data_IF_125903093515
#
_entry.id   IF_125903093515
#
_cell.length_a   1.000
_cell.length_b   1.000
_cell.length_c   1.000
_cell.angle_alpha   90.00
_cell.angle_beta   90.00
_cell.angle_gamma   90.00
#
_symmetry.space_group_name_H-M   'P 1'
#
loop_
_entity.id
_entity.type
_entity.pdbx_description
1 polymer ?
#
# COMPACT_ATOMS: atom_id res chain seq x y z
N UNK A 1 48.33 -32.87 59.75
CA UNK A 1 47.96 -33.78 59.15
C UNK A 1 47.76 -33.38 57.88
N UNK A 2 48.77 -33.62 56.83
CA UNK A 2 48.82 -34.22 55.82
C UNK A 2 47.93 -33.49 54.52
N UNK A 3 48.65 -32.76 53.37
CA UNK A 3 49.66 -33.17 52.27
C UNK A 3 48.35 -33.73 51.21
N UNK A 4 48.79 -33.05 49.41
CA UNK A 4 49.80 -32.51 49.03
C UNK A 4 49.06 -32.13 47.82
N UNK A 5 49.59 -31.00 47.21
CA UNK A 5 49.85 -30.42 46.16
C UNK A 5 48.98 -29.61 45.19
N UNK A 6 49.84 -28.59 44.10
CA UNK A 6 50.75 -28.68 43.77
C UNK A 6 50.91 -27.77 42.02
N UNK A 7 50.79 -26.82 41.76
CA UNK A 7 51.62 -26.66 40.32
C UNK A 7 51.42 -25.74 39.54
N UNK A 8 52.44 -24.53 40.20
CA UNK A 8 52.04 -23.94 39.47
C UNK A 8 52.92 -24.16 37.00
N UNK A 9 52.22 -23.53 36.35
CA UNK A 9 52.46 -23.22 35.47
C UNK A 9 52.59 -21.93 34.28
N UNK A 10 53.58 -21.77 33.91
CA UNK A 10 53.65 -20.72 33.41
C UNK A 10 53.01 -19.50 32.45
N UNK A 11 53.40 -18.14 32.13
CA UNK A 11 52.86 -17.70 31.04
C UNK A 11 53.58 -18.06 30.01
N UNK A 12 51.61 -18.12 28.82
CA UNK A 12 51.76 -18.76 27.40
C UNK A 12 51.43 -17.06 26.68
N UNK A 13 52.20 -16.13 26.40
CA UNK A 13 52.55 -15.64 25.34
C UNK A 13 50.92 -15.07 24.32
N UNK A 14 51.00 -14.13 24.39
CA UNK A 14 50.19 -13.47 23.72
C UNK A 14 50.41 -13.36 21.92
N UNK A 15 49.20 -14.52 21.65
CA UNK A 15 49.77 -14.19 20.38
C UNK A 15 48.80 -13.05 19.63
N UNK A 16 49.17 -12.03 18.59
CA UNK A 16 48.32 -10.79 18.14
C UNK A 16 46.99 -11.16 17.17
N UNK A 17 46.77 -10.47 17.78
CA UNK A 17 45.20 -10.04 17.66
C UNK A 17 45.04 -10.14 15.93
N UNK A 18 44.20 -10.62 15.24
CA UNK A 18 43.63 -11.17 13.74
C UNK A 18 42.98 -10.09 13.06
N UNK A 19 43.88 -9.45 12.23
CA UNK A 19 43.78 -8.11 11.65
C UNK A 19 42.23 -8.52 10.91
N UNK A 20 41.08 -7.35 11.20
CA UNK A 20 40.06 -7.70 10.63
C UNK A 20 40.11 -7.43 8.99
N UNK A 21 39.82 -8.43 8.28
CA UNK A 21 39.99 -8.21 6.96
C UNK A 21 38.97 -6.93 6.52
N UNK A 22 39.45 -6.17 5.85
CA UNK A 22 38.93 -4.62 5.95
C UNK A 22 38.04 -4.91 3.93
N UNK A 23 37.01 -5.43 3.78
CA UNK A 23 36.33 -5.65 3.00
C UNK A 23 36.16 -4.55 2.06
N UNK A 24 37.00 -4.90 0.73
CA UNK A 24 37.17 -4.01 -0.48
C UNK A 24 36.17 -4.32 -1.52
N UNK A 25 35.61 -3.59 -2.14
CA UNK A 25 34.58 -3.77 -3.20
C UNK A 25 35.11 -2.97 -4.66
N UNK A 26 35.05 -3.23 -5.79
CA UNK A 26 35.66 -2.79 -7.12
C UNK A 26 34.70 -3.12 -8.29
N UNK A 27 34.10 -1.59 -9.07
CA UNK A 27 33.29 -1.59 -10.18
C UNK A 27 32.64 -0.37 -10.35
N UNK A 28 31.63 -0.17 -11.12
CA UNK A 28 31.37 0.55 -11.03
C UNK A 28 30.24 1.36 -10.85
N UNK A 29 29.52 2.57 -10.49
CA UNK A 29 28.16 3.00 -10.20
C UNK A 29 27.15 3.35 -11.43
N UNK A 30 26.33 3.19 -11.50
CA UNK A 30 24.92 3.41 -11.88
C UNK A 30 23.83 3.44 -10.96
N UNK A 31 22.78 4.46 -11.82
CA UNK A 31 21.51 4.59 -11.61
C UNK A 31 21.16 5.69 -9.89
N UNK A 32 22.05 6.57 -9.99
CA UNK A 32 21.82 7.28 -8.63
C UNK A 32 20.60 7.96 -8.49
N UNK A 33 19.70 7.66 -7.47
CA UNK A 33 18.73 8.01 -7.61
C UNK A 33 18.41 9.24 -6.86
N UNK A 34 17.06 10.08 -7.02
CA UNK A 34 17.24 11.16 -6.14
C UNK A 34 17.28 10.86 -4.95
N UNK A 35 17.46 12.06 -3.69
CA UNK A 35 17.28 11.87 -2.24
C UNK A 35 16.18 11.81 -2.01
N UNK A 36 16.09 10.36 -1.13
CA UNK A 36 14.86 10.15 -0.53
C UNK A 36 14.74 10.16 1.22
N UNK A 37 13.84 10.30 1.55
CA UNK A 37 13.91 10.32 3.18
C UNK A 37 13.42 8.62 3.61
N UNK A 38 14.29 8.42 5.23
CA UNK A 38 13.90 7.11 5.40
C UNK A 38 12.48 7.20 6.40
N UNK A 39 12.10 6.17 7.11
CA UNK A 39 11.07 6.42 8.38
C UNK A 39 11.95 7.07 9.29
N UNK A 40 12.87 7.45 9.56
CA UNK A 40 13.06 8.34 10.50
C UNK A 40 13.53 9.51 10.23
N UNK A 41 13.23 10.27 8.65
CA UNK A 41 13.43 11.07 7.95
C UNK A 41 15.01 12.14 7.86
N UNK A 42 16.06 10.31 7.74
CA UNK A 42 17.48 10.63 7.08
C UNK A 42 17.25 10.54 5.99
N UNK A 43 17.77 11.44 5.18
CA UNK A 43 18.20 11.76 3.84
C UNK A 43 19.07 10.66 3.55
N UNK A 44 18.31 10.00 2.40
CA UNK A 44 19.57 9.00 1.78
C UNK A 44 19.15 9.12 0.08
N UNK A 45 20.18 7.98 -0.48
CA UNK A 45 19.75 8.01 -1.98
C UNK A 45 19.94 6.16 -2.53
N UNK A 46 19.91 5.83 -3.05
CA UNK A 46 20.07 4.39 -3.76
C UNK A 46 21.12 4.49 -5.04
N UNK A 47 22.18 3.80 -5.50
CA UNK A 47 22.40 3.13 -6.71
C UNK A 47 22.53 2.44 -6.98
N UNK A 48 23.05 1.47 -8.11
CA UNK A 48 23.44 0.15 -8.47
C UNK A 48 25.13 0.08 -8.42
N UNK A 49 25.32 -0.92 -7.89
CA UNK A 49 27.10 -1.17 -7.82
C UNK A 49 27.40 -2.63 -9.16
N UNK A 50 27.93 -2.05 -10.47
CA UNK A 50 28.94 -3.17 -11.03
C UNK A 50 29.86 -3.76 -10.44
N UNK A 51 30.07 -5.32 -10.02
CA UNK A 51 31.08 -5.65 -10.19
C UNK A 51 31.00 -6.67 -11.43
N UNK A 52 32.54 -7.25 -11.41
CA UNK A 52 32.52 -8.61 -12.66
C UNK A 52 31.23 -9.34 -12.93
N UNK A 53 30.53 -9.92 -12.25
CA UNK A 53 29.77 -10.92 -12.49
C UNK A 53 28.49 -11.06 -11.28
N UNK A 54 28.35 -9.73 -11.37
CA UNK A 54 26.81 -9.62 -10.23
C UNK A 54 26.75 -7.58 -9.97
N UNK A 55 25.62 -7.51 -9.73
CA UNK A 55 24.94 -5.81 -9.49
C UNK A 55 24.41 -6.07 -8.13
N UNK A 56 24.51 -5.00 -7.00
CA UNK A 56 24.18 -4.78 -5.75
C UNK A 56 23.77 -3.68 -5.68
N UNK A 57 23.12 -3.56 -4.78
CA UNK A 57 22.15 -2.64 -4.78
C UNK A 57 23.09 -1.86 -3.24
N UNK A 58 23.29 -0.63 -4.17
CA UNK A 58 24.31 0.39 -2.81
C UNK A 58 22.79 1.10 -2.25
N UNK A 59 22.96 1.76 -1.03
CA UNK A 59 22.23 2.75 0.06
C UNK A 59 23.31 3.27 0.33
N UNK A 60 23.18 4.72 0.63
CA UNK A 60 23.96 5.86 0.78
C UNK A 60 23.15 6.58 1.89
N UNK A 61 23.76 6.53 3.09
CA UNK A 61 23.02 7.65 4.10
C UNK A 61 23.64 8.59 4.02
N UNK A 62 24.80 9.33 3.32
CA UNK A 62 25.78 10.56 3.44
C UNK A 62 25.33 11.33 2.11
N UNK A 63 24.07 11.95 2.36
CA UNK A 63 23.72 12.89 0.89
C UNK A 63 25.02 13.71 0.83
N UNK A 64 25.51 14.19 1.82
CA UNK A 64 26.80 14.95 1.44
C UNK A 64 27.89 14.22 -0.22
N UNK A 65 27.27 13.30 -0.68
CA UNK A 65 27.93 12.30 -1.67
C UNK A 65 27.36 12.10 -2.24
N UNK A 66 25.75 12.68 -2.32
CA UNK A 66 24.94 12.47 -4.11
C UNK A 66 25.81 13.43 -5.02
N UNK A 67 26.04 14.13 -4.99
CA UNK A 67 26.53 15.08 -6.27
C UNK A 67 27.92 14.76 -6.70
N UNK A 68 29.00 14.10 -6.10
CA UNK A 68 29.77 12.94 -6.17
C UNK A 68 29.52 11.68 -6.57
N UNK A 69 28.74 10.89 -6.12
CA UNK A 69 27.86 9.85 -6.78
C UNK A 69 27.46 10.02 -8.50
N UNK A 70 26.86 11.24 -8.43
CA UNK A 70 26.37 11.36 -10.06
C UNK A 70 27.58 11.82 -10.64
N UNK A 71 28.27 12.27 -10.73
CA UNK A 71 29.55 12.86 -11.20
C UNK A 71 30.24 11.42 -11.56
N UNK A 72 30.68 10.41 -10.42
CA UNK A 72 30.93 8.88 -10.84
C UNK A 72 30.23 8.41 -12.04
N UNK A 73 29.04 8.56 -11.84
CA UNK A 73 27.96 8.27 -12.93
C UNK A 73 28.22 8.33 -14.26
N UNK A 74 28.25 9.86 -14.33
CA UNK A 74 28.32 10.30 -15.15
C UNK A 74 29.62 10.47 -16.50
N UNK A 75 30.48 10.01 -15.30
CA UNK A 75 31.68 10.17 -15.87
C UNK A 75 32.17 8.75 -16.24
N UNK A 76 31.30 7.73 -15.78
CA UNK A 76 31.78 6.42 -15.87
C UNK A 76 32.80 6.14 -14.99
N UNK A 77 33.17 6.38 -14.40
CA UNK A 77 34.50 6.40 -13.14
C UNK A 77 34.52 4.97 -12.54
N UNK A 78 35.63 4.35 -12.90
CA UNK A 78 35.68 2.71 -11.96
C UNK A 78 36.25 3.26 -10.53
N UNK A 79 35.42 2.86 -9.50
CA UNK A 79 35.98 3.24 -8.06
C UNK A 79 36.04 1.82 -7.29
N UNK A 80 36.72 2.37 -6.16
CA UNK A 80 36.89 1.32 -4.97
C UNK A 80 35.95 1.80 -4.17
N UNK A 81 35.16 0.71 -3.10
CA UNK A 81 34.46 1.14 -2.16
C UNK A 81 35.31 0.22 -1.12
N UNK A 82 35.59 1.00 -0.05
CA UNK A 82 36.90 0.41 1.48
C UNK A 82 35.28 0.61 2.50
N UNK A 83 35.81 -0.40 3.14
CA UNK A 83 34.93 -0.73 4.14
C UNK A 83 33.16 -0.36 4.29
N UNK A 84 32.53 -1.07 3.22
CA UNK A 84 31.59 -1.38 2.85
C UNK A 84 30.91 -2.22 3.98
N UNK A 85 29.60 -2.05 4.65
CA UNK A 85 28.72 -2.21 5.84
C UNK A 85 27.91 -3.27 4.72
N UNK A 86 28.57 -4.67 4.63
CA UNK A 86 27.18 -5.66 3.65
C UNK A 86 25.82 -6.20 4.68
N UNK A 87 25.07 -6.09 4.14
CA UNK A 87 23.50 -6.25 4.85
C UNK A 87 22.71 -7.00 3.51
N UNK A 88 22.02 -7.92 4.46
CA UNK A 88 20.56 -8.31 3.12
C UNK A 88 19.79 -7.32 2.95
N UNK A 89 19.24 -7.57 1.81
CA UNK A 89 17.97 -7.15 1.13
C UNK A 89 17.49 -6.81 1.96
N UNK A 90 16.51 -5.66 2.62
CA UNK A 90 15.70 -5.38 3.62
C UNK A 90 14.04 -6.29 3.01
N UNK A 91 14.25 -6.78 1.42
CA UNK A 91 12.57 -7.77 0.91
C UNK A 91 13.36 -8.49 0.70
N UNK A 92 14.44 -9.34 0.17
CA UNK A 92 15.16 -10.51 -0.11
C UNK A 92 16.68 -10.55 0.97
N UNK A 93 16.62 -11.70 1.63
CA UNK A 93 17.42 -12.18 2.44
C UNK A 93 18.29 -12.99 1.46
N UNK A 94 18.34 -13.32 0.82
CA UNK A 94 19.26 -13.66 -0.48
C UNK A 94 20.01 -12.92 -1.01
N UNK A 95 19.45 -11.98 -1.02
CA UNK A 95 19.90 -10.64 -1.66
C UNK A 95 20.99 -9.83 -0.81
N UNK A 96 22.68 -9.44 -0.82
CA UNK A 96 23.49 -8.56 -0.13
C UNK A 96 23.49 -7.40 -0.88
N UNK A 97 22.91 -6.41 -0.10
CA UNK A 97 23.14 -4.75 -0.31
C UNK A 97 24.46 -4.06 0.37
N UNK A 98 24.63 -3.22 -0.17
CA UNK A 98 26.26 -2.53 0.06
C UNK A 98 25.63 -0.96 0.55
N UNK A 99 25.98 -0.94 1.59
CA UNK A 99 25.68 -0.12 3.02
C UNK A 99 26.63 0.85 2.80
N UNK A 100 26.64 2.21 2.28
CA UNK A 100 27.31 3.18 2.43
C UNK A 100 27.31 4.21 3.62
N UNK A 101 28.19 4.01 4.80
CA UNK A 101 27.89 4.91 6.11
C UNK A 101 29.28 6.06 5.65
N UNK A 102 29.28 6.67 6.88
CA UNK A 102 30.70 7.61 7.14
C UNK A 102 31.92 6.85 7.36
N UNK A 103 31.78 5.77 7.24
CA UNK A 103 32.93 4.77 7.79
C UNK A 103 33.41 3.98 6.53
N UNK A 104 32.77 4.02 5.23
CA UNK A 104 32.93 4.04 4.30
C UNK A 104 33.08 5.04 3.31
N UNK A 105 34.97 4.26 2.65
CA UNK A 105 35.46 5.12 1.68
C UNK A 105 34.98 4.82 0.35
N UNK A 106 34.67 5.97 -0.75
CA UNK A 106 34.71 5.38 -2.08
C UNK A 106 35.75 6.81 -3.12
N UNK A 107 35.95 5.62 -3.58
CA UNK A 107 37.65 6.38 -4.40
C UNK A 107 37.37 6.14 -5.95
N UNK A 108 37.64 7.19 -6.38
CA UNK A 108 37.90 6.77 -8.03
C UNK A 108 39.37 6.44 -8.44
N UNK A 109 39.37 4.68 -8.80
CA UNK A 109 40.38 4.23 -9.57
C UNK A 109 41.27 4.66 -11.22
N UNK A 110 42.09 3.85 -11.50
CA UNK A 110 42.05 3.86 -13.07
C UNK A 110 41.70 3.11 -13.67
N UNK A 111 41.63 2.05 -13.15
CA UNK A 111 40.94 1.05 -13.88
C UNK A 111 40.11 -0.44 -12.88
N UNK A 112 39.41 -1.23 -13.85
CA UNK A 112 38.93 -2.57 -12.96
C UNK A 112 39.25 -3.32 -14.06
N UNK A 113 38.74 -4.82 -13.64
CA UNK A 113 39.33 -5.97 -14.77
C UNK A 113 38.10 -6.17 -15.72
N UNK A 114 36.95 -5.32 -15.59
CA UNK A 114 35.85 -5.35 -16.42
C UNK A 114 35.50 -4.54 -17.18
N UNK A 115 34.66 -4.07 -18.19
CA UNK A 115 33.93 -3.04 -18.91
C UNK A 115 33.02 -2.32 -18.06
N UNK A 116 33.09 -1.00 -17.86
CA UNK A 116 31.91 -0.44 -17.44
C UNK A 116 30.77 -1.10 -18.72
N UNK A 117 29.39 -1.43 -18.41
CA UNK A 117 27.88 -2.13 -18.94
C UNK A 117 27.32 -0.93 -19.13
N UNK A 118 27.71 -0.51 -20.18
CA UNK A 118 26.48 0.85 -20.97
C UNK A 118 25.28 0.21 -21.01
N UNK A 119 24.96 -0.76 -21.43
CA UNK A 119 23.31 -2.11 -21.09
C UNK A 119 23.28 -1.75 -19.66
N UNK A 120 23.86 -1.34 -18.66
CA UNK A 120 23.21 -0.85 -17.54
C UNK A 120 22.14 -0.22 -17.13
N UNK A 121 21.43 0.62 -18.34
CA UNK A 121 20.02 0.78 -17.70
C UNK A 121 19.23 -0.49 -17.21
N UNK A 122 19.34 -0.33 -15.76
CA UNK A 122 18.30 -0.75 -15.37
C UNK A 122 17.00 -0.05 -15.48
N UNK A 123 16.65 0.31 -17.06
CA UNK A 123 15.33 0.12 -17.73
C UNK A 123 14.83 -1.43 -17.19
N UNK A 124 14.04 -1.19 -16.05
CA UNK A 124 13.81 -1.97 -15.29
C UNK A 124 13.06 -3.79 -16.61
N UNK A 125 13.83 -4.68 -15.81
CA UNK A 125 13.82 -5.60 -17.21
C UNK A 125 12.42 -5.51 -17.88
N UNK A 126 12.23 -5.29 -18.96
CA UNK A 126 10.81 -5.23 -19.72
C UNK A 126 10.41 -6.59 -19.68
N UNK A 127 9.11 -6.82 -18.94
CA UNK A 127 8.64 -8.45 -18.52
C UNK A 127 7.43 -8.22 -19.03
N UNK A 128 7.12 -9.99 -19.69
CA UNK A 128 5.74 -10.40 -19.65
C UNK A 128 4.96 -10.42 -18.19
N UNK A 129 3.65 -10.17 -18.02
CA UNK A 129 2.39 -10.26 -17.03
C UNK A 129 2.68 -12.18 -17.14
N UNK A 130 2.96 -12.97 -17.78
CA UNK A 130 3.62 -14.48 -17.45
C UNK A 130 4.62 -14.72 -16.81
N UNK A 131 5.72 -13.72 -17.24
CA UNK A 131 6.92 -13.36 -16.37
C UNK A 131 6.70 -13.45 -15.32
N UNK A 132 6.11 -12.16 -14.84
CA UNK A 132 5.99 -11.47 -13.74
C UNK A 132 5.35 -12.42 -12.59
N UNK A 133 4.04 -13.27 -13.19
CA UNK A 133 3.62 -14.14 -12.25
C UNK A 133 4.33 -15.40 -12.10
N UNK A 134 5.40 -15.53 -12.90
CA UNK A 134 6.38 -17.14 -12.84
C UNK A 134 7.33 -16.47 -11.90
N UNK A 135 7.28 -15.46 -11.66
CA UNK A 135 8.38 -14.33 -9.99
C UNK A 135 7.99 -14.34 -8.92
N UNK A 136 8.66 -15.01 -8.33
CA UNK A 136 8.27 -15.04 -6.56
C UNK A 136 8.95 -13.32 -6.12
N UNK A 137 9.52 -12.70 -6.93
CA UNK A 137 9.95 -11.38 -6.56
C UNK A 137 9.21 -10.09 -5.97
N UNK A 138 9.03 -10.17 -4.71
CA UNK A 138 7.89 -9.29 -4.23
C UNK A 138 9.16 -7.66 -4.46
N UNK A 139 8.17 -6.40 -4.54
CA UNK A 139 8.62 -5.27 -4.51
C UNK A 139 9.95 -5.28 -6.10
N UNK A 140 9.85 -5.95 -6.82
CA UNK A 140 11.04 -5.96 -7.75
C UNK A 140 10.07 -4.69 -8.65
N UNK A 141 10.67 -3.69 -9.57
CA UNK A 141 10.47 -2.75 -10.38
C UNK A 141 10.85 -3.48 -11.53
N UNK A 142 9.76 -3.25 -12.67
CA UNK A 142 9.65 -4.09 -14.15
C UNK A 142 8.92 -2.58 -14.55
N UNK A 143 9.41 -3.35 -16.10
CA UNK A 143 8.29 -2.52 -17.42
C UNK A 143 7.94 -2.92 -17.89
N UNK A 144 5.93 -2.90 -18.70
CA UNK A 144 5.48 -3.56 -18.52
C UNK A 144 4.65 -2.89 -19.98
N UNK A 145 4.47 -3.39 -20.99
CA UNK A 145 3.42 -3.03 -21.83
C UNK A 145 1.52 -3.87 -21.86
N UNK A 146 0.86 -3.01 -21.47
CA UNK A 146 -0.28 -3.94 -21.47
C UNK A 146 -1.21 -2.83 -21.42
N UNK A 147 -2.13 -3.82 -22.17
CA UNK A 147 -3.64 -3.37 -22.43
C UNK A 147 -4.52 -3.32 -20.77
N UNK A 148 -5.65 -2.49 -21.24
CA UNK A 148 -6.29 -2.08 -20.18
C UNK A 148 -7.80 -2.80 -20.02
N UNK A 149 -8.36 -3.70 -19.73
CA UNK A 149 -9.08 -4.77 -20.30
C UNK A 149 -10.35 -3.69 -19.54
N UNK A 150 -10.37 -3.84 -18.19
CA UNK A 150 -11.29 -3.00 -17.52
C UNK A 150 -10.85 -2.24 -16.46
N UNK A 151 -11.50 -1.48 -15.74
CA UNK A 151 -11.87 -0.51 -14.26
C UNK A 151 -12.24 -1.35 -12.92
N UNK A 152 -11.88 -1.83 -11.96
CA UNK A 152 -12.59 -2.87 -11.19
C UNK A 152 -12.75 -2.34 -10.01
N UNK A 153 -11.79 -1.56 -9.79
CA UNK A 153 -12.19 -0.62 -8.19
C UNK A 153 -11.64 0.52 -8.32
N UNK A 154 -12.31 1.59 -8.07
CA UNK A 154 -12.07 3.19 -7.83
C UNK A 154 -12.28 3.82 -6.17
N UNK A 155 -11.00 3.91 -5.30
CA UNK A 155 -11.87 3.98 -3.98
C UNK A 155 -10.17 5.11 -3.41
N UNK A 156 -10.36 5.86 -1.87
CA UNK A 156 -9.36 6.60 -1.71
C UNK A 156 -8.99 4.88 -0.16
N UNK A 157 -7.52 5.35 -0.43
CA UNK A 157 -7.04 4.24 0.88
C UNK A 157 -6.07 5.03 1.35
N UNK A 158 -5.84 5.12 2.52
CA UNK A 158 -4.82 5.63 3.63
C UNK A 158 -3.34 5.17 3.05
N UNK A 159 -2.77 6.30 2.97
CA UNK A 159 -1.62 6.24 2.81
C UNK A 159 -0.75 6.13 3.96
N UNK A 160 -0.28 5.24 4.97
CA UNK A 160 0.39 5.92 5.95
C UNK A 160 1.76 6.54 6.29
N UNK A 161 2.45 6.62 4.95
CA UNK A 161 3.69 7.24 4.75
C UNK A 161 3.14 8.08 4.53
N UNK A 162 2.64 8.49 3.63
CA UNK A 162 2.14 10.11 3.20
C UNK A 162 1.15 10.23 4.27
N UNK A 163 0.35 10.21 4.88
CA UNK A 163 -0.65 10.43 6.33
C UNK A 163 -1.97 11.29 5.33
N UNK A 164 -2.26 10.55 4.34
CA UNK A 164 -3.41 11.38 3.68
C UNK A 164 -3.78 9.95 2.76
N UNK A 165 -5.28 10.57 2.58
CA UNK A 165 -6.19 9.07 1.59
C UNK A 165 -5.84 9.83 0.22
N UNK A 166 -5.15 8.18 -0.13
CA UNK A 166 -5.32 9.08 -1.68
C UNK A 166 -6.10 8.19 -2.53
N UNK A 167 -6.25 8.89 -3.93
CA UNK A 167 -7.02 8.10 -4.91
C UNK A 167 -6.23 6.48 -5.00
N UNK A 168 -6.93 5.60 -5.17
CA UNK A 168 -6.45 4.01 -5.75
C UNK A 168 -7.61 3.68 -7.00
N UNK A 169 -7.13 3.34 -7.65
CA UNK A 169 -7.87 2.83 -8.69
C UNK A 169 -7.29 1.16 -9.50
N UNK A 170 -8.35 0.18 -9.36
CA UNK A 170 -7.44 -1.08 -9.85
C UNK A 170 -8.11 -1.58 -10.96
N UNK A 171 -7.30 -1.90 -11.96
CA UNK A 171 -7.57 -2.41 -13.28
C UNK A 171 -7.14 -3.46 -13.33
N UNK A 172 -8.15 -4.41 -14.21
CA UNK A 172 -7.94 -5.63 -14.85
C UNK A 172 -6.50 -5.19 -16.14
N UNK A 173 -5.51 -5.98 -16.40
CA UNK A 173 -4.73 -5.04 -17.33
C UNK A 173 -4.27 -7.18 -18.14
N UNK A 174 -4.06 -6.74 -19.51
CA UNK A 174 -3.30 -8.07 -19.85
C UNK A 174 -2.68 -8.02 -20.64
N UNK A 175 -1.96 -8.83 -20.72
CA UNK A 175 -0.77 -8.52 -22.48
C UNK A 175 -1.26 -9.82 -23.01
N UNK A 176 -0.79 -10.26 -24.39
CA UNK A 176 -0.85 -11.43 -24.88
C UNK A 176 -0.01 -12.87 -24.21
N UNK A 177 -0.01 -12.49 -23.07
CA UNK A 177 0.76 -13.68 -22.45
C UNK A 177 -0.28 -14.30 -21.11
N UNK A 178 -0.33 -13.36 -20.01
CA UNK A 178 -1.33 -13.23 -18.80
C UNK A 178 -2.07 -12.10 -18.51
N UNK A 179 -3.10 -12.41 -17.77
CA UNK A 179 -3.79 -10.86 -17.14
C UNK A 179 -3.34 -11.29 -15.63
N UNK A 180 -3.81 -9.26 -15.25
CA UNK A 180 -2.97 -9.33 -13.69
C UNK A 180 -3.89 -8.18 -13.48
N UNK A 181 -3.80 -7.88 -12.22
CA UNK A 181 -4.48 -6.28 -11.84
C UNK A 181 -3.46 -5.73 -11.65
N UNK A 182 -3.94 -4.33 -11.56
CA UNK A 182 -2.36 -3.28 -11.50
C UNK A 182 -3.20 -2.08 -10.79
N UNK A 183 -2.87 -1.75 -9.50
CA UNK A 183 -3.30 -0.61 -8.79
C UNK A 183 -2.46 0.52 -9.03
N UNK A 184 -2.89 1.68 -9.64
CA UNK A 184 -2.69 3.26 -9.99
C UNK A 184 -3.13 3.75 -8.47
N UNK A 185 -2.23 4.84 -8.41
CA UNK A 185 -2.50 5.65 -7.18
C UNK A 185 -2.07 7.07 -7.80
N UNK A 186 -2.67 7.84 -6.80
CA UNK A 186 -3.11 9.48 -6.82
C UNK A 186 -3.53 9.89 -8.27
N UNK A 187 -3.20 11.09 -9.04
CA UNK A 187 -4.04 11.05 -10.53
C UNK A 187 -3.49 10.45 -11.32
N UNK A 188 -2.94 9.37 -11.61
CA UNK A 188 -2.95 8.51 -12.21
C UNK A 188 -3.84 7.56 -12.96
N UNK A 189 -4.39 8.39 -13.86
CA UNK A 189 -6.02 7.46 -14.61
C UNK A 189 -5.20 6.94 -15.71
N UNK A 190 -5.75 5.83 -15.94
CA UNK A 190 -5.98 4.78 -17.12
C UNK A 190 -6.70 5.09 -17.70
N UNK A 191 -6.86 4.45 -19.20
CA UNK A 191 -8.18 4.65 -20.13
C UNK A 191 -8.39 3.43 -20.13
N UNK A 192 -9.24 2.70 -20.21
CA UNK A 192 -9.75 1.46 -20.56
C UNK A 192 -9.84 1.28 -22.05
N UNK A 193 -9.48 -0.18 -22.23
CA UNK A 193 -9.67 -0.17 -24.04
C UNK A 193 -8.08 0.25 -24.93
N UNK A 194 -7.40 0.56 -24.21
CA UNK A 194 -6.11 1.46 -24.25
C UNK A 194 -4.86 -0.05 -24.00
N UNK A 195 -3.96 0.35 -25.22
CA UNK A 195 -2.04 0.19 -24.57
C UNK A 195 -1.75 0.91 -23.60
N UNK A 196 -0.80 1.22 -23.15
CA UNK A 196 0.11 1.20 -22.35
C UNK A 196 1.66 0.94 -21.82
N UNK A 197 2.83 1.84 -22.22
CA UNK A 197 3.83 1.02 -22.22
C UNK A 197 3.97 1.73 -20.16
N UNK A 198 4.10 0.88 -19.61
CA UNK A 198 4.30 1.02 -17.67
C UNK A 198 5.64 1.06 -17.77
N UNK A 199 6.57 2.07 -17.30
CA UNK A 199 7.94 1.97 -16.76
C UNK A 199 7.50 1.94 -15.11
N UNK A 200 8.41 1.38 -14.74
CA UNK A 200 9.03 1.68 -12.91
C UNK A 200 7.73 1.17 -11.73
N UNK A 201 7.15 0.05 -12.68
CA UNK A 201 5.99 -0.62 -11.84
C UNK A 201 6.50 -1.37 -10.70
N UNK A 202 5.71 -1.73 -10.05
CA UNK A 202 6.16 -2.89 -8.95
C UNK A 202 5.35 -3.85 -8.33
N UNK A 203 6.07 -4.79 -8.84
CA UNK A 203 5.75 -6.15 -8.43
C UNK A 203 5.01 -6.42 -6.72
N UNK A 204 3.84 -6.71 -6.32
CA UNK A 204 3.73 -7.19 -5.25
C UNK A 204 2.84 -8.46 -4.78
N UNK A 205 2.53 -8.87 -4.19
CA UNK A 205 2.06 -10.52 -3.67
C UNK A 205 1.24 -9.91 -2.68
N UNK A 206 -0.19 -10.00 -2.41
CA UNK A 206 -0.99 -9.82 -1.77
C UNK A 206 -2.19 -10.78 -1.60
N UNK A 207 -2.33 -11.72 -0.40
CA UNK A 207 -3.21 -12.93 -0.19
C UNK A 207 -2.42 -13.86 -1.05
N UNK A 208 -1.61 -14.32 -1.46
CA UNK A 208 -0.73 -15.29 -2.35
C UNK A 208 -0.82 -14.71 -4.06
N UNK A 209 -1.88 -13.71 -4.30
CA UNK A 209 -2.06 -13.24 -5.24
C UNK A 209 -0.86 -12.00 -6.49
N UNK A 210 -0.35 -12.32 -7.30
CA UNK A 210 0.74 -11.49 -7.91
C UNK A 210 -0.04 -10.45 -8.02
N UNK A 211 0.55 -8.52 -8.06
CA UNK A 211 -0.11 -7.46 -8.98
C UNK A 211 0.97 -7.03 -9.36
N UNK A 212 0.54 -5.96 -10.09
CA UNK A 212 1.14 -4.73 -10.16
C UNK A 212 0.85 -3.33 -9.37
N UNK A 213 1.43 -2.80 -8.97
CA UNK A 213 1.39 -1.05 -8.57
C UNK A 213 2.33 -0.10 -8.60
N UNK A 214 1.71 1.28 -9.19
CA UNK A 214 2.20 2.08 -9.26
C UNK A 214 3.17 2.67 -8.50
N UNK A 215 4.22 3.19 -8.77
CA UNK A 215 5.14 4.19 -7.64
C UNK A 215 5.43 5.58 -7.85
N UNK A 216 5.94 6.32 -7.21
CA UNK A 216 5.69 8.19 -7.74
C UNK A 216 7.01 8.25 -8.34
N UNK A 217 7.18 6.92 -9.16
CA UNK A 217 8.18 6.57 -10.01
C UNK A 217 7.71 6.25 -11.11
N UNK A 218 6.56 5.85 -11.19
CA UNK A 218 6.14 5.09 -12.78
C UNK A 218 5.61 6.47 -13.73
N UNK A 219 6.16 5.73 -15.37
CA UNK A 219 5.94 6.60 -16.22
C UNK A 219 5.48 5.45 -17.25
N UNK A 220 3.36 6.51 -17.18
CA UNK A 220 2.48 5.44 -18.15
C UNK A 220 2.68 6.70 -19.58
N UNK A 221 3.10 5.97 -20.63
CA UNK A 221 3.17 5.74 -22.06
C UNK A 221 1.88 5.16 -22.70
N UNK A 222 1.17 6.26 -23.24
CA UNK A 222 -0.02 5.83 -24.17
C UNK A 222 0.86 4.89 -26.01
N UNK A 223 0.53 3.66 -26.00
CA UNK A 223 0.94 3.26 -27.04
C UNK A 223 0.07 2.34 -27.85
N UNK A 224 0.98 2.14 -29.21
CA UNK A 224 0.07 1.72 -30.58
C UNK A 224 0.30 0.18 -30.72
N UNK A 225 0.37 -0.60 -29.70
CA UNK A 225 0.33 -1.67 -30.08
C UNK A 225 -1.14 -2.46 -30.94
N UNK A 226 -0.97 -3.60 -31.18
CA UNK A 226 -1.61 -3.89 -32.80
C UNK A 226 -3.38 -4.13 -32.14
N UNK A 227 -4.20 -3.78 -33.23
CA UNK A 227 -5.64 -3.68 -33.40
C UNK A 227 -6.83 -4.44 -32.74
N UNK A 228 -5.98 -5.58 -31.98
CA UNK A 228 -6.87 -6.91 -31.05
C UNK A 228 -6.31 -6.95 -29.78
N UNK A 229 -7.05 -6.40 -28.88
CA UNK A 229 -7.47 -6.91 -27.76
C UNK A 229 -6.77 -7.86 -27.73
N UNK A 230 -5.97 -8.23 -26.25
CA UNK A 230 -5.50 -9.66 -25.91
C UNK A 230 -6.43 -10.50 -25.67
N UNK A 231 -5.76 -12.05 -26.13
CA UNK A 231 -7.07 -12.76 -26.76
C UNK A 231 -6.78 -13.75 -24.91
N UNK A 232 -6.24 -13.21 -23.85
CA UNK A 232 -6.69 -13.93 -22.47
C UNK A 232 -7.52 -13.22 -21.79
N UNK A 233 -8.44 -14.29 -21.54
CA UNK A 233 -10.06 -14.28 -20.52
C UNK A 233 -9.98 -12.51 -19.86
N UNK A 234 -10.73 -11.98 -19.72
CA UNK A 234 -10.64 -11.11 -18.85
C UNK A 234 -10.92 -11.83 -17.14
N UNK A 235 -9.99 -10.85 -16.22
CA UNK A 235 -10.20 -11.27 -14.87
C UNK A 235 -11.68 -11.26 -14.48
N UNK A 236 -12.18 -11.98 -13.45
CA UNK A 236 -13.36 -12.13 -13.63
C UNK A 236 -13.67 -11.11 -12.53
N UNK A 237 -14.63 -10.29 -12.41
CA UNK A 237 -15.64 -10.01 -11.07
C UNK A 237 -15.77 -10.00 -10.32
N UNK A 238 -15.24 -10.26 -8.90
CA UNK A 238 -15.20 -10.69 -8.07
C UNK A 238 -16.12 -10.27 -6.82
N UNK A 239 -16.87 -8.57 -7.53
CA UNK A 239 -17.69 -7.73 -6.71
C UNK A 239 -18.72 -8.74 -6.94
N UNK A 240 -18.99 -8.94 -5.22
CA UNK A 240 -20.14 -9.23 -4.55
C UNK A 240 -21.29 -8.09 -4.34
N UNK A 241 -22.52 -7.84 -4.43
CA UNK A 241 -23.65 -6.94 -3.77
C UNK A 241 -24.50 -7.55 -3.16
N UNK A 242 -24.37 -7.39 -1.88
CA UNK A 242 -25.93 -8.15 -0.89
C UNK A 242 -26.42 -7.04 -0.41
N UNK A 243 -27.39 -7.10 0.41
CA UNK A 243 -28.10 -6.48 1.67
C UNK A 243 -28.70 -7.67 2.97
N UNK A 244 -28.26 -6.97 3.96
CA UNK A 244 -28.60 -7.51 5.16
C UNK A 244 -28.51 -6.57 6.77
N UNK A 245 -28.88 -7.06 7.56
CA UNK A 245 -28.83 -6.35 8.81
C UNK A 245 -27.31 -6.90 9.32
N UNK A 246 -26.88 -5.33 10.44
CA UNK A 246 -25.85 -5.35 11.02
C UNK A 246 -26.31 -5.87 12.52
N UNK A 247 -25.91 -6.95 12.57
CA UNK A 247 -26.04 -7.87 14.02
C UNK A 247 -24.64 -7.88 15.05
N UNK A 248 -23.71 -6.83 14.31
CA UNK A 248 -22.28 -7.49 15.15
C UNK A 248 -21.43 -6.03 15.13
N UNK A 249 -20.91 -5.23 15.40
CA UNK A 249 -20.06 -4.22 14.90
C UNK A 249 -18.70 -4.58 16.23
N UNK A 250 -17.14 -4.68 15.37
CA UNK A 250 -15.78 -4.04 16.40
C UNK A 250 -15.13 -3.17 15.51
N UNK A 251 -14.88 -2.16 15.95
CA UNK A 251 -13.56 -1.45 15.58
C UNK A 251 -12.34 -1.31 15.80
N UNK A 252 -11.55 -0.89 15.37
CA UNK A 252 -10.25 -0.77 15.88
C UNK A 252 -9.61 0.86 15.38
N UNK A 253 -9.05 1.12 16.07
CA UNK A 253 -8.42 2.79 15.75
C UNK A 253 -7.21 2.32 16.49
N UNK A 254 -6.55 2.54 15.25
CA UNK A 254 -4.51 3.41 14.77
C UNK A 254 -4.27 4.58 15.10
N UNK A 255 -3.67 4.72 16.11
CA UNK A 255 -3.38 6.52 16.37
C UNK A 255 -1.91 6.60 15.93
N UNK A 256 -0.79 7.47 15.06
CA UNK A 256 0.32 8.00 14.83
C UNK A 256 0.57 8.64 15.24
N UNK A 257 2.06 8.96 16.00
CA UNK A 257 2.53 10.57 15.91
C UNK A 257 2.69 11.48 14.59
N UNK A 258 3.40 12.28 15.00
CA UNK A 258 4.06 13.78 12.98
C UNK A 258 5.24 12.65 12.80
N UNK A 259 5.55 11.52 13.18
CA UNK A 259 6.63 10.88 12.58
C UNK A 259 6.34 9.29 12.15
N UNK A 260 5.07 8.51 12.10
CA UNK A 260 4.63 7.64 12.00
C UNK A 260 4.74 6.25 12.92
N UNK A 261 5.65 7.00 13.50
CA UNK A 261 5.69 5.92 15.04
C UNK A 261 3.68 5.44 16.03
N UNK A 262 3.18 4.22 15.74
CA UNK A 262 2.37 3.87 16.28
C UNK A 262 2.49 4.43 17.72
N UNK A 263 1.18 4.79 18.20
CA UNK A 263 1.04 5.41 19.76
C UNK A 263 -0.29 4.59 20.39
N UNK A 264 -0.10 3.99 21.70
CA UNK A 264 -0.39 3.39 22.32
C UNK A 264 -1.47 4.34 23.70
N UNK A 265 -2.31 3.75 23.94
CA UNK A 265 -3.06 4.25 24.76
C UNK A 265 -3.46 5.97 25.35
N UNK A 266 -4.03 6.38 23.75
CA UNK A 266 -3.70 7.91 23.19
C UNK A 266 -4.90 8.03 24.37
N UNK A 267 -4.96 9.10 25.39
CA UNK A 267 -5.89 10.03 25.95
C UNK A 267 -5.88 10.81 25.01
N UNK A 268 -7.29 10.92 24.25
CA UNK A 268 -7.78 12.05 23.15
C UNK A 268 -8.04 13.17 23.33
N UNK A 269 -8.54 13.05 24.48
CA UNK A 269 -9.39 14.47 25.60
C UNK A 269 -8.10 15.37 25.67
N UNK A 270 -6.76 14.59 26.18
CA UNK A 270 -5.26 15.25 25.99
C UNK A 270 -5.14 16.25 25.34
N UNK A 271 -4.85 17.55 25.48
CA UNK A 271 -4.32 18.81 24.16
C UNK A 271 -2.84 18.02 23.89
N UNK A 272 -2.28 16.89 24.58
CA UNK A 272 -0.84 16.49 24.47
C UNK A 272 -0.82 14.95 24.41
N UNK A 273 -0.06 14.60 23.61
CA UNK A 273 0.59 13.05 23.64
C UNK A 273 1.85 13.05 23.28
N UNK A 274 2.71 12.25 24.44
CA UNK A 274 4.26 12.12 24.10
C UNK A 274 4.02 10.59 23.32
N UNK A 275 5.18 10.78 22.14
CA UNK A 275 5.78 9.59 21.58
C UNK A 275 6.40 8.52 22.09
N UNK A 276 7.01 7.51 22.86
CA UNK A 276 7.66 6.69 22.94
C UNK A 276 8.72 6.60 22.06
N UNK A 277 8.89 6.17 20.62
CA UNK A 277 9.73 6.16 19.79
C UNK A 277 10.50 7.33 19.48
N UNK A 278 10.04 8.65 19.27
CA UNK A 278 10.65 9.07 18.71
C UNK A 278 11.04 10.75 19.86
N UNK A 279 10.77 10.43 21.34
CA UNK A 279 11.53 10.89 22.67
C UNK A 279 10.30 12.45 22.18
N UNK A 280 8.97 12.65 21.70
CA UNK A 280 8.63 14.12 21.56
C UNK A 280 7.39 13.86 22.10
N UNK A 281 7.11 15.22 22.26
CA UNK A 281 5.16 15.33 22.92
C UNK A 281 4.70 16.39 22.01
N UNK A 282 3.86 15.65 21.32
CA UNK A 282 3.02 16.41 19.99
C UNK A 282 1.60 17.47 20.56
N UNK A 283 0.66 18.18 19.99
CA UNK A 283 -0.14 18.52 19.80
C UNK A 283 -1.28 17.11 19.56
N UNK A 284 -2.37 16.80 20.57
CA UNK A 284 -3.07 15.44 20.11
C UNK A 284 -3.69 15.71 19.03
N UNK A 285 -4.57 17.06 18.95
CA UNK A 285 -5.18 17.50 17.52
C UNK A 285 -3.98 17.09 16.27
N UNK A 286 -2.58 16.81 16.41
CA UNK A 286 -1.82 16.60 15.27
C UNK A 286 -1.43 15.07 15.05
N UNK A 287 -1.95 14.45 15.79
CA UNK A 287 -1.77 12.93 15.73
C UNK A 287 -3.11 12.47 14.45
N UNK A 288 -2.35 11.43 13.89
CA UNK A 288 -3.60 11.16 12.91
C UNK A 288 -3.65 9.76 13.75
N UNK A 289 -5.18 9.59 13.35
CA UNK A 289 -6.11 8.59 13.57
C UNK A 289 -6.74 7.96 12.49
N UNK A 290 -6.71 6.32 12.63
CA UNK A 290 -7.02 5.28 11.24
C UNK A 290 -7.98 4.04 12.06
N UNK A 291 -9.28 4.41 11.49
CA UNK A 291 -10.40 3.30 11.59
C UNK A 291 -9.91 2.17 10.70
N UNK A 292 -10.31 0.86 11.60
CA UNK A 292 -10.79 -0.22 10.84
C UNK A 292 -12.09 -1.19 11.70
N UNK A 293 -12.67 -1.14 11.12
CA UNK A 293 -14.15 -1.89 11.71
C UNK A 293 -14.36 -3.19 10.75
N UNK A 294 -15.31 -4.54 11.57
CA UNK A 294 -15.56 -5.10 11.03
C UNK A 294 -17.24 -5.57 11.63
N UNK A 295 -17.25 -5.80 10.73
CA UNK A 295 -18.94 -5.88 10.55
C UNK A 295 -19.79 -7.15 10.14
N UNK A 296 -20.78 -7.99 11.45
CA UNK A 296 -21.38 -8.91 11.32
C UNK A 296 -22.43 -8.55 10.31
N UNK A 297 -23.27 -9.08 9.23
CA UNK A 297 -24.42 -9.17 8.85
C UNK A 297 -25.02 -10.30 8.60
N UNK A 298 -26.22 -9.91 8.92
CA UNK A 298 -27.26 -11.12 8.60
C UNK A 298 -27.86 -11.09 7.30
N UNK A 299 -27.79 -12.33 6.70
CA UNK A 299 -28.25 -11.95 5.53
C UNK A 299 -30.09 -12.31 5.10
N UNK A 300 -30.99 -12.47 4.39
CA UNK A 300 -32.00 -12.89 4.11
C UNK A 300 -32.29 -14.07 4.65
N UNK A 301 -31.39 -14.80 4.25
CA UNK A 301 -31.50 -16.33 4.16
C UNK A 301 -31.11 -17.03 5.71
N UNK A 302 -30.75 -16.22 7.11
CA UNK A 302 -30.29 -16.51 8.09
C UNK A 302 -28.54 -17.03 8.07
N UNK A 303 -28.12 -16.55 6.93
CA UNK A 303 -26.75 -16.43 6.88
C UNK A 303 -25.92 -15.86 7.58
N UNK A 304 -25.14 -15.56 8.04
CA UNK A 304 -23.59 -14.79 8.94
C UNK A 304 -22.75 -14.64 7.63
N UNK A 305 -22.56 -12.96 7.38
CA UNK A 305 -21.13 -13.15 6.85
C UNK A 305 -20.25 -11.63 7.38
N UNK A 306 -19.64 -11.65 7.35
CA UNK A 306 -18.06 -10.95 8.44
C UNK A 306 -17.34 -10.17 6.79
N UNK A 307 -17.77 -8.93 7.44
CA UNK A 307 -17.26 -7.95 6.07
C UNK A 307 -16.11 -7.02 6.84
N UNK A 308 -15.31 -6.33 6.51
CA UNK A 308 -13.92 -5.09 6.81
C UNK A 308 -14.56 -4.03 5.97
N UNK A 309 -14.71 -2.70 6.76
CA UNK A 309 -14.49 -1.66 6.42
C UNK A 309 -13.05 -0.56 6.44
N UNK A 310 -12.66 -0.06 5.45
CA UNK A 310 -11.63 0.98 6.22
C UNK A 310 -11.71 2.18 6.25
N UNK A 311 -10.89 3.06 6.89
CA UNK A 311 -11.25 3.96 7.59
C UNK A 311 -12.12 5.06 6.30
N UNK A 312 -12.10 5.71 5.48
CA UNK A 312 -12.88 5.92 4.50
C UNK A 312 -14.29 5.81 4.68
N UNK A 313 -14.69 4.52 4.24
CA UNK A 313 -16.19 4.00 4.22
C UNK A 313 -16.72 4.20 5.50
N UNK A 314 -16.16 4.27 6.90
CA UNK A 314 -16.20 3.86 7.61
C UNK A 314 -16.40 5.55 8.24
N UNK A 315 -16.12 6.92 7.86
CA UNK A 315 -15.99 8.20 8.09
C UNK A 315 -17.41 8.78 7.08
N UNK A 316 -17.45 8.14 5.81
CA UNK A 316 -18.20 8.12 4.78
C UNK A 316 -20.17 7.96 5.67
N UNK A 317 -19.64 6.65 6.10
CA UNK A 317 -21.07 5.63 6.70
C UNK A 317 -21.33 6.85 7.97
N UNK A 318 -20.19 7.43 8.71
CA UNK A 318 -20.66 7.81 10.17
C UNK A 318 -21.08 9.35 9.34
N UNK A 319 -22.00 9.82 10.18
CA UNK A 319 -22.89 11.42 10.03
C UNK A 319 -22.18 12.72 10.26
N UNK A 320 -22.24 13.90 10.05
CA UNK A 320 -20.43 14.63 10.14
C UNK A 320 -20.44 14.87 12.43
N UNK A 321 -21.35 14.85 12.73
CA UNK A 321 -21.22 15.08 13.72
C UNK A 321 -20.36 13.66 15.02
N UNK A 322 -20.32 12.47 13.92
CA UNK A 322 -19.56 11.55 15.42
C UNK A 322 -17.89 11.46 14.71
N UNK A 323 -17.48 12.40 13.45
CA UNK A 323 -16.22 12.23 12.92
C UNK A 323 -15.16 12.31 13.57
N UNK A 324 -14.98 13.41 14.76
CA UNK A 324 -13.93 13.81 15.14
C UNK A 324 -13.59 13.70 16.57
N UNK A 325 -14.22 13.18 17.95
CA UNK A 325 -14.43 12.54 18.81
C UNK A 325 -14.62 11.45 19.34
N UNK A 326 -15.32 10.32 18.35
CA UNK A 326 -15.62 9.07 18.56
C UNK A 326 -15.45 8.34 19.53
N UNK A 327 -15.79 7.82 20.61
CA UNK A 327 -15.01 6.32 20.95
C UNK A 327 -15.57 5.51 20.17
N UNK A 328 -14.86 4.06 20.10
CA UNK A 328 -14.44 3.36 19.50
C UNK A 328 -15.75 2.69 19.91
N UNK A 329 -16.48 2.60 21.12
CA UNK A 329 -18.10 2.06 21.07
C UNK A 329 -19.27 3.06 20.18
N UNK A 330 -19.14 4.30 20.68
CA UNK A 330 -20.10 5.08 19.94
C UNK A 330 -20.12 4.81 18.08
N UNK A 331 -18.77 4.64 17.30
CA UNK A 331 -18.63 4.26 16.08
C UNK A 331 -18.80 2.89 16.38
N UNK A 332 -19.00 1.76 16.99
CA UNK A 332 -19.70 0.44 17.17
C UNK A 332 -21.56 0.28 17.04
N UNK A 333 -21.57 1.39 18.17
CA UNK A 333 -23.28 1.95 18.07
C UNK A 333 -23.84 2.19 16.80
N UNK A 334 -22.93 3.05 16.37
CA UNK A 334 -24.33 3.82 14.91
C UNK A 334 -23.66 2.40 13.88
N UNK A 335 -23.22 1.86 13.49
CA UNK A 335 -23.69 0.80 13.13
C UNK A 335 -24.40 -0.19 13.47
N UNK A 336 -24.47 -0.36 14.86
CA UNK A 336 -25.26 -1.30 15.19
C UNK A 336 -27.07 -0.80 15.05
N UNK A 337 -27.22 0.56 14.96
CA UNK A 337 -28.47 1.11 14.69
C UNK A 337 -29.00 1.53 13.62
N UNK A 338 -27.90 0.83 12.45
CA UNK A 338 -28.36 1.14 11.35
C UNK A 338 -29.10 0.44 10.86
N UNK A 339 -30.29 0.78 10.09
CA UNK A 339 -31.42 -0.17 9.62
C UNK A 339 -30.35 -0.94 8.58
N UNK A 340 -31.01 -2.04 8.11
CA UNK A 340 -30.41 -2.96 6.74
C UNK A 340 -29.55 -2.30 5.82
N UNK A 341 -28.59 -2.95 5.54
CA UNK A 341 -27.51 -2.10 4.85
C UNK A 341 -27.71 -2.65 3.57
N UNK A 342 -27.00 -1.78 2.24
CA UNK A 342 -26.39 -2.38 1.00
C UNK A 342 -25.08 -2.49 0.87
N UNK A 343 -24.48 -3.57 0.56
CA UNK A 343 -22.94 -3.58 0.43
C UNK A 343 -22.18 -4.14 -1.08
N UNK A 344 -21.42 -3.54 -1.39
CA UNK A 344 -20.44 -4.15 -2.22
C UNK A 344 -19.22 -4.42 -1.71
N UNK A 345 -18.66 -6.04 -1.85
CA UNK A 345 -17.46 -5.73 -1.23
C UNK A 345 -16.67 -6.84 -2.55
N UNK A 346 -15.27 -6.95 -2.25
CA UNK A 346 -14.32 -7.43 -3.01
C UNK A 346 -13.90 -8.72 -1.91
N UNK A 347 -14.14 -9.88 -1.68
CA UNK A 347 -13.97 -10.66 -0.91
C UNK A 347 -14.77 -10.53 0.58
N UNK A 348 -13.58 -10.09 1.42
CA UNK A 348 -14.67 -9.58 3.28
C UNK A 348 -14.04 -8.18 2.70
N UNK A 349 -13.61 -7.39 1.99
CA UNK A 349 -13.44 -6.07 1.93
C UNK A 349 -14.46 -4.97 1.00
N UNK A 350 -14.95 -4.04 2.46
CA UNK A 350 -16.01 -3.37 1.72
C UNK A 350 -15.77 -2.32 0.31
N UNK A 351 -16.30 -2.69 -0.52
CA UNK A 351 -15.72 -0.82 -1.76
C UNK A 351 -16.98 0.17 -0.84
N UNK A 352 -18.06 0.03 -0.81
CA UNK A 352 -19.22 0.87 -0.91
C UNK A 352 -20.36 0.20 0.72
N UNK A 353 -20.92 0.73 1.14
CA UNK A 353 -21.36 0.50 2.22
C UNK A 353 -23.22 1.78 2.18
N UNK A 354 -23.95 1.09 2.06
CA UNK A 354 -25.11 2.54 1.91
C UNK A 354 -26.18 1.43 2.75
N UNK A 355 -26.66 2.79 3.92
CA UNK A 355 -28.00 2.30 4.47
C UNK A 355 -29.37 1.82 3.90
N UNK A 356 -30.27 0.81 3.88
CA UNK A 356 -31.24 1.10 2.46
C UNK A 356 -32.39 1.86 3.20
N UNK A 357 -32.59 2.58 2.21
CA UNK A 357 -33.91 3.00 1.82
C UNK A 357 -34.80 2.29 2.01
N UNK A 358 -35.59 2.59 2.89
CA UNK A 358 -37.02 0.98 2.98
C UNK A 358 -37.42 1.28 1.24
N UNK A 359 -38.43 0.45 1.22
CA UNK A 359 -39.44 0.41 -0.36
C UNK A 359 -40.37 1.38 0.19
N UNK A 360 -40.56 2.58 -0.76
CA UNK A 360 -41.51 3.35 -0.66
C UNK A 360 -42.51 2.61 -0.94
N UNK A 361 -43.64 1.56 -0.09
CA UNK A 361 -44.77 0.72 -0.15
C UNK A 361 -45.79 1.30 -0.38
N UNK A 362 -45.93 1.84 -1.38
CA UNK A 362 -47.15 3.25 -2.58
C UNK A 362 -48.58 1.88 -1.89
N UNK A 363 -48.68 2.86 -0.99
CA UNK A 363 -50.24 2.12 -0.42
C UNK A 363 -51.22 1.76 -1.54
N UNK A 364 -51.14 0.29 -2.05
CA UNK A 364 -52.68 -0.05 -2.87
C UNK A 364 -53.84 0.23 -1.99
N UNK A 365 -54.48 1.11 -2.01
CA UNK A 365 -56.21 1.32 -2.10
C UNK A 365 -56.68 -0.01 -2.32
N UNK A 366 -57.61 -0.43 -0.83
CA UNK A 366 -58.00 -1.67 -1.16
C UNK A 366 -59.47 -1.08 -2.56
N UNK A 367 -59.56 -1.29 -3.34
CA UNK A 367 -60.88 -1.99 -4.56
C UNK A 367 -61.48 -2.08 -3.53
N UNK A 368 -62.61 -1.61 -3.48
CA UNK A 368 -64.20 -1.84 -2.67
C UNK A 368 -64.74 -2.64 -4.26
N UNK A 369 -65.71 -3.88 -3.97
CA UNK A 369 -66.23 -4.68 -4.65
C UNK A 369 -67.86 -3.38 -5.46
N UNK A 370 -68.25 -3.71 -6.82
CA UNK A 370 -69.61 -3.32 -7.21
C UNK A 370 -70.30 -3.66 -6.03
N UNK A 371 -71.67 -2.82 -5.78
CA UNK A 371 -73.19 -2.84 -5.28
C UNK A 371 -73.86 -1.75 -6.37
N UNK A 372 -74.79 -2.02 -7.17
CA UNK A 372 -75.80 -1.45 -7.85
C UNK A 372 -77.06 -1.09 -7.71
N UNK A 373 -77.21 0.34 -7.85
CA UNK A 373 -78.65 0.77 -8.40
C UNK A 373 -79.31 1.49 -6.93
N UNK A 374 -80.41 2.68 -7.89
CA UNK A 374 -81.41 3.06 -7.19
C UNK A 374 -80.99 3.95 -5.53
N UNK A 375 -81.56 5.60 -5.89
CA UNK A 375 -82.36 6.21 -6.09
C UNK A 375 -82.42 7.87 -6.06
N UNK A 376 -83.05 8.47 -6.23
CA UNK A 376 -83.57 9.96 -6.99
C UNK A 376 -83.67 10.46 -5.87
N UNK A 377 -83.45 12.04 -5.34
CA UNK A 377 -83.76 13.14 -5.06
C UNK A 377 -82.85 13.11 -3.45
N UNK A 378 -83.05 14.28 -2.73
CA UNK A 378 -82.90 15.74 -3.54
C UNK A 378 -81.46 16.84 -2.94
N UNK A 379 -81.65 17.90 -3.50
CA UNK A 379 -81.51 19.25 -2.98
C UNK A 379 -81.89 19.59 -1.97
N UNK A 380 -81.90 19.72 -0.66
CA UNK A 380 -82.49 20.89 0.09
C UNK A 380 -81.48 21.83 0.53
N UNK A 381 -81.39 22.93 -0.10
CA UNK A 381 -80.54 24.02 0.72
C UNK A 381 -81.60 25.08 1.52
N UNK A 382 -81.23 24.94 2.35
CA UNK A 382 -82.66 26.34 3.44
C UNK A 382 -81.25 25.86 4.58
N UNK A 383 -80.73 27.14 4.68
CA UNK A 383 -80.78 28.14 5.00
C UNK A 383 -81.04 29.00 6.44
N UNK A 384 -80.19 29.61 6.96
CA UNK A 384 -80.13 31.00 7.93
C UNK A 384 -80.48 30.09 9.47
N UNK A 385 -78.95 29.90 10.21
CA UNK A 385 -78.14 31.24 10.90
C UNK A 385 -78.70 30.75 12.18
N UNK A 386 -77.60 30.82 13.42
CA UNK A 386 -77.24 30.44 14.83
C UNK A 386 -78.11 29.00 15.16
#
# INVERSE_FOLDING_TARGET
MAEILGNHVPQSQMEPSSKRQRTELYGYIHHVSPVKSSQSKKPYFTATFQEENEYRKLVVFNNRQHASFKAIETNRSPVKISNPRLAPALHNQQQISVLVNSSTNVDIIQAVSFAHDANTLLTNSQMTLADILASSNQHHQVNVTVFIQAMREEQQKWVPRERKEMDMTKYAVADNTATLHLSTWGNMRLLVNNWYDLENISTRIYNGTVSLTTTPATIAKLTTQPTQAPVTEPIADDTVGFSGEVIGASEKSQHTCPQNHTLTDINTAAQTTSCPSCDQVYKTSKVCQVFTATLTIELPDNTLKTVQLHNKIILTALTSNLATNSSSADIEMHFLHMDAVTIKAEGNNVLSLVPATPPITLLKMPTSPDNSDSDLLSIDLDILST
#
